data_IF_783060245212
#
_entry.id   IF_783060245212
#
_cell.length_a   1.000
_cell.length_b   1.000
_cell.length_c   1.000
_cell.angle_alpha   90.00
_cell.angle_beta   90.00
_cell.angle_gamma   90.00
#
_symmetry.space_group_name_H-M   'P 1'
#
loop_
_entity.id
_entity.type
_entity.pdbx_description
1 polymer ?
#
# COMPACT_ATOMS: atom_id res chain seq x y z
N UNK A 1 3.87 14.71 -9.62
CA UNK A 1 2.24 15.40 -8.99
C UNK A 1 1.47 13.72 -8.30
N UNK A 2 0.61 13.65 -7.26
CA UNK A 2 -0.04 12.52 -6.49
C UNK A 2 -0.97 12.44 -7.04
N UNK A 3 -0.48 11.01 -7.51
CA UNK A 3 -1.79 10.34 -7.86
C UNK A 3 -2.50 9.31 -6.86
N UNK A 4 -4.31 9.39 -6.41
CA UNK A 4 -4.94 8.62 -5.66
C UNK A 4 -5.59 7.73 -6.68
N UNK A 5 -5.02 6.32 -5.52
CA UNK A 5 -6.08 5.06 -6.67
C UNK A 5 -7.45 5.02 -7.03
N UNK A 6 -7.91 6.39 -6.36
CA UNK A 6 -9.01 6.66 -6.71
C UNK A 6 -9.38 7.30 -8.33
N UNK A 7 -8.31 8.10 -8.81
CA UNK A 7 -8.52 8.48 -9.83
C UNK A 7 -7.87 7.50 -11.10
N UNK A 8 -7.74 6.28 -10.66
CA UNK A 8 -8.05 5.18 -11.56
C UNK A 8 -9.28 4.71 -12.20
N UNK A 9 -10.36 4.78 -11.57
CA UNK A 9 -11.66 4.39 -11.63
C UNK A 9 -12.87 4.88 -12.04
N UNK A 10 -12.93 5.31 -13.15
CA UNK A 10 -14.72 5.75 -13.37
C UNK A 10 -14.87 7.14 -13.35
N UNK A 11 -13.89 7.83 -13.47
CA UNK A 11 -14.00 9.72 -13.55
C UNK A 11 -13.73 10.14 -15.27
N UNK A 12 -14.30 11.24 -15.30
CA UNK A 12 -13.97 12.13 -16.30
C UNK A 12 -11.79 12.24 -15.74
N UNK A 13 -11.84 12.55 -14.61
CA UNK A 13 -10.32 12.56 -14.25
C UNK A 13 -9.73 11.12 -14.30
N UNK A 14 -10.28 9.93 -14.91
CA UNK A 14 -9.20 8.91 -14.73
C UNK A 14 -8.19 8.97 -15.73
N UNK A 15 -7.32 8.39 -15.09
CA UNK A 15 -6.09 8.27 -15.48
C UNK A 15 -5.84 7.12 -16.88
N UNK A 16 -5.79 8.19 -18.29
CA UNK A 16 -5.94 7.60 -19.59
C UNK A 16 -5.22 6.18 -20.32
N UNK A 17 -5.71 5.27 -20.66
CA UNK A 17 -4.77 3.76 -20.75
C UNK A 17 -3.52 4.45 -21.52
N UNK A 18 -3.72 5.50 -22.16
CA UNK A 18 -2.26 6.14 -23.13
C UNK A 18 -1.21 6.46 -22.23
N UNK A 19 -1.83 7.06 -20.76
CA UNK A 19 -1.01 7.59 -19.73
C UNK A 19 -0.05 6.83 -18.92
N UNK A 20 -0.87 5.63 -18.70
CA UNK A 20 -0.25 3.94 -18.25
C UNK A 20 0.86 3.61 -19.38
N UNK A 21 0.43 3.81 -20.66
CA UNK A 21 1.57 2.74 -21.11
C UNK A 21 2.73 4.25 -21.41
N UNK A 22 2.47 5.38 -21.24
CA UNK A 22 3.60 6.14 -20.92
C UNK A 22 4.55 5.61 -19.85
N UNK A 23 3.33 5.50 -18.01
CA UNK A 23 4.15 5.45 -17.04
C UNK A 23 5.00 3.90 -17.00
N UNK A 24 4.42 2.62 -18.00
CA UNK A 24 5.67 1.99 -18.20
C UNK A 24 6.68 1.68 -18.41
N UNK A 25 7.25 2.78 -19.44
CA UNK A 25 8.19 3.95 -20.13
C UNK A 25 9.26 4.23 -18.80
N UNK A 26 8.69 4.13 -17.58
CA UNK A 26 9.88 4.53 -16.63
C UNK A 26 10.97 4.45 -16.60
N UNK A 27 11.51 3.75 -17.02
CA UNK A 27 13.08 3.32 -17.08
C UNK A 27 13.44 3.91 -18.13
N UNK A 28 13.06 4.00 -19.37
CA UNK A 28 13.61 4.62 -21.01
C UNK A 28 13.57 5.74 -20.27
N UNK A 29 12.61 6.60 -19.40
CA UNK A 29 11.96 7.80 -19.34
C UNK A 29 12.94 8.38 -18.29
N UNK A 30 14.17 7.79 -17.39
CA UNK A 30 14.53 8.05 -16.10
C UNK A 30 13.77 8.41 -15.22
N UNK A 31 12.18 8.16 -14.85
CA UNK A 31 11.40 8.18 -13.92
C UNK A 31 11.51 7.35 -12.95
N UNK A 32 11.41 7.89 -11.93
CA UNK A 32 10.85 6.98 -10.53
C UNK A 32 9.55 6.97 -10.06
N UNK A 33 8.88 5.72 -10.20
CA UNK A 33 7.33 5.94 -9.05
C UNK A 33 7.32 6.27 -8.28
N UNK A 34 6.92 6.70 -6.84
CA UNK A 34 6.91 6.11 -5.79
C UNK A 34 5.75 6.21 -5.20
N UNK A 35 4.62 4.92 -5.25
CA UNK A 35 3.84 4.68 -3.91
C UNK A 35 3.72 4.25 -2.97
N UNK A 36 2.64 4.90 -2.29
CA UNK A 36 2.49 4.48 -0.90
C UNK A 36 1.14 4.13 -0.20
N UNK A 37 0.78 2.51 -0.15
CA UNK A 37 -0.29 2.16 -0.01
C UNK A 37 0.10 1.77 1.56
N UNK A 38 -1.44 1.32 2.19
CA UNK A 38 -1.72 0.55 3.37
C UNK A 38 -1.52 -1.08 3.20
N UNK A 39 -2.09 -1.41 2.25
CA UNK A 39 -2.02 -2.72 1.97
C UNK A 39 -1.77 -3.00 0.52
N UNK A 40 -0.87 -3.73 0.05
CA UNK A 40 -0.12 -3.73 -1.29
C UNK A 40 -1.56 -4.42 -2.35
N UNK A 41 -2.32 -5.26 -1.62
CA UNK A 41 -3.36 -5.78 -2.62
C UNK A 41 -3.94 -4.29 -2.94
N UNK A 42 -4.41 -3.11 -2.50
CA UNK A 42 -5.19 -2.29 -2.95
C UNK A 42 -4.39 -1.12 -3.57
N UNK A 43 -3.61 -1.71 -3.90
CA UNK A 43 -2.85 -1.22 -5.60
C UNK A 43 -3.15 -1.90 -6.62
N UNK A 44 -3.48 -0.59 -7.65
CA UNK A 44 -3.99 -1.34 -8.66
C UNK A 44 -2.75 -2.15 -9.81
N UNK A 45 -3.29 -3.52 -10.02
CA UNK A 45 -2.52 -4.43 -10.75
C UNK A 45 -1.79 -4.40 -11.87
N UNK A 46 -1.96 -3.28 -12.66
CA UNK A 46 -1.28 -2.69 -13.61
C UNK A 46 0.28 -1.34 -12.68
N UNK A 47 0.23 -1.34 -11.75
CA UNK A 47 0.87 -0.71 -11.29
C UNK A 47 1.81 -2.01 -10.43
N UNK A 48 1.18 -2.65 -9.78
CA UNK A 48 1.68 -3.52 -9.16
C UNK A 48 3.09 -4.59 -10.12
N UNK A 49 2.59 -4.91 -11.37
CA UNK A 49 3.28 -5.87 -12.33
C UNK A 49 4.40 -5.00 -12.57
N UNK A 50 4.41 -3.68 -12.53
CA UNK A 50 5.23 -2.56 -13.00
C UNK A 50 6.42 -2.16 -11.83
N UNK A 51 6.37 -2.61 -11.09
CA UNK A 51 7.12 -2.25 -9.23
C UNK A 51 8.22 -2.86 -9.03
N UNK A 52 9.20 -2.66 -8.78
CA UNK A 52 10.56 -3.14 -8.61
C UNK A 52 10.82 -4.10 -7.28
N UNK A 53 10.49 -3.00 -6.20
CA UNK A 53 10.96 -3.39 -4.88
C UNK A 53 9.19 -3.18 -3.73
N UNK A 54 9.06 -3.78 -2.62
CA UNK A 54 8.11 -3.18 -2.00
C UNK A 54 9.14 -3.16 -0.44
N UNK A 55 8.51 -1.35 0.50
CA UNK A 55 9.34 -1.72 1.64
C UNK A 55 8.12 -1.35 2.27
N UNK A 56 8.67 -2.72 3.28
CA UNK A 56 7.26 -2.65 4.33
C UNK A 56 8.15 -1.82 5.39
N UNK A 57 7.21 -0.79 6.29
CA UNK A 57 7.35 0.34 6.92
C UNK A 57 6.65 -0.10 7.98
N UNK A 58 7.91 -0.24 9.38
CA UNK A 58 7.20 -0.86 10.59
C UNK A 58 7.76 0.41 11.64
N UNK A 59 6.56 0.47 12.98
CA UNK A 59 6.90 1.20 14.11
C UNK A 59 7.57 0.27 15.23
N UNK A 60 9.17 0.74 15.71
CA UNK A 60 8.91 0.22 17.13
C UNK A 60 9.64 0.83 17.85
N UNK A 61 9.33 1.09 19.42
CA UNK A 61 7.81 0.47 19.59
C UNK A 61 6.73 0.65 19.30
N UNK A 62 5.93 -0.60 18.57
CA UNK A 62 4.25 -0.50 18.19
C UNK A 62 3.74 0.43 18.66
N UNK A 63 3.67 1.90 18.14
CA UNK A 63 3.41 3.14 18.94
C UNK A 63 3.36 4.40 17.95
N UNK A 64 2.04 5.00 17.66
CA UNK A 64 1.67 5.77 16.42
C UNK A 64 3.01 7.08 16.37
N UNK A 65 3.43 7.53 17.75
CA UNK A 65 3.64 8.98 17.54
C UNK A 65 5.61 8.31 17.55
N UNK A 66 5.95 7.09 17.91
CA UNK A 66 7.42 6.52 17.80
C UNK A 66 8.18 7.55 16.55
N UNK A 67 9.50 7.77 17.12
CA UNK A 67 10.34 7.97 15.58
C UNK A 67 11.15 7.40 15.15
N UNK A 68 11.18 6.15 15.67
CA UNK A 68 11.90 4.77 15.08
C UNK A 68 11.37 4.51 13.97
N UNK A 69 11.64 4.19 12.74
CA UNK A 69 11.16 3.39 11.73
C UNK A 69 11.96 2.36 11.16
N UNK A 70 11.02 1.04 11.14
CA UNK A 70 12.19 -0.03 10.61
C UNK A 70 11.15 -0.54 9.51
N UNK A 71 12.02 -0.16 8.30
CA UNK A 71 12.02 -0.39 7.13
C UNK A 71 12.63 -1.49 6.29
N UNK A 72 12.12 -2.55 5.47
CA UNK A 72 12.57 -3.56 5.21
C UNK A 72 11.79 -4.25 3.95
N UNK A 73 12.71 -3.60 2.96
CA UNK A 73 12.65 -3.85 1.31
C UNK A 73 12.43 -5.10 0.94
N UNK A 74 11.68 -5.45 0.24
CA UNK A 74 11.35 -7.21 -0.61
C UNK A 74 11.37 -6.87 -1.64
N UNK A 75 11.71 -7.72 -2.65
CA UNK A 75 11.32 -8.15 -3.67
C UNK A 75 10.02 -8.09 -4.20
N UNK A 76 9.64 -7.94 -5.04
CA UNK A 76 8.03 -7.82 -5.78
C UNK A 76 7.32 -9.27 -5.70
N UNK A 77 8.38 -10.40 -6.24
CA UNK A 77 7.40 -11.62 -6.68
C UNK A 77 7.57 -12.32 -5.40
N UNK A 78 8.30 -12.33 -4.89
CA UNK A 78 8.51 -12.45 -3.33
C UNK A 78 7.72 -12.40 -2.64
N UNK A 79 7.32 -10.85 -2.18
CA UNK A 79 6.21 -9.95 -1.66
C UNK A 79 4.65 -10.90 -1.61
N UNK A 80 4.61 -10.68 -3.16
CA UNK A 80 3.27 -11.43 -3.98
C UNK A 80 3.09 -12.62 -3.39
N UNK A 81 3.72 -13.57 -3.33
CA UNK A 81 4.29 -15.03 -2.66
C UNK A 81 3.17 -15.38 -1.58
N UNK A 82 4.24 -14.35 -0.64
CA UNK A 82 4.02 -14.16 1.02
C UNK A 82 2.96 -13.58 0.91
N UNK A 83 1.62 -12.73 0.46
CA UNK A 83 0.83 -12.08 0.62
C UNK A 83 -0.63 -13.08 -0.22
N UNK A 84 -0.52 -13.83 -1.25
CA UNK A 84 -0.90 -15.14 -1.37
C UNK A 84 -0.96 -15.67 -0.46
N UNK A 85 0.23 -16.27 0.57
CA UNK A 85 0.57 -17.06 1.38
C UNK A 85 1.28 -17.40 2.50
N UNK A 86 0.63 -16.57 3.12
CA UNK A 86 1.18 -16.23 4.95
C UNK A 86 2.01 -17.12 5.49
N UNK A 87 1.76 -18.20 5.19
CA UNK A 87 2.65 -19.00 5.69
C UNK A 87 4.29 -19.18 4.85
N UNK A 88 4.43 -18.37 4.18
CA UNK A 88 5.40 -18.38 2.96
C UNK A 88 6.07 -16.87 3.66
N UNK A 89 7.91 -17.18 4.17
CA UNK A 89 8.69 -16.16 4.47
C UNK A 89 9.40 -15.80 3.47
N UNK A 90 8.99 -14.45 3.02
CA UNK A 90 10.01 -13.86 1.77
C UNK A 90 11.44 -13.43 2.07
N UNK A 91 12.11 -13.59 1.55
CA UNK A 91 13.39 -13.22 1.48
C UNK A 91 13.68 -11.72 1.44
N UNK A 92 14.66 -11.64 3.21
CA UNK A 92 14.70 -9.72 2.93
C UNK A 92 16.16 -9.72 2.36
N UNK A 93 15.88 -8.57 1.43
CA UNK A 93 17.04 -7.96 0.21
C UNK A 93 17.65 -6.80 1.45
N UNK A 94 17.00 -5.98 2.63
CA UNK A 94 17.45 -4.55 3.12
C UNK A 94 16.42 -4.62 3.93
N UNK A 95 17.39 -4.78 5.35
CA UNK A 95 16.73 -3.82 6.49
C UNK A 95 17.38 -2.33 6.58
N UNK A 96 16.53 -1.29 6.79
CA UNK A 96 16.92 0.22 7.50
C UNK A 96 16.65 0.35 8.78
N UNK A 97 17.33 0.95 9.96
CA UNK A 97 16.33 1.52 10.76
C UNK A 97 16.77 2.92 10.67
N UNK A 98 15.44 3.78 10.96
CA UNK A 98 15.74 5.09 10.59
C UNK A 98 15.09 6.10 11.92
N UNK A 99 15.61 6.88 12.67
CA UNK A 99 14.94 7.89 13.29
C UNK A 99 14.67 9.27 12.81
N UNK A 100 13.47 9.71 12.49
CA UNK A 100 13.01 10.46 12.25
C UNK A 100 13.65 12.07 13.04
N UNK A 101 14.20 12.69 12.30
CA UNK A 101 14.64 13.85 12.94
C UNK A 101 13.77 14.95 12.76
N UNK A 102 13.06 16.09 13.52
CA UNK A 102 12.44 16.96 13.81
C UNK A 102 12.31 17.76 12.13
N UNK A 103 13.51 18.04 11.22
CA UNK A 103 13.30 18.40 10.33
C UNK A 103 12.48 17.94 9.18
N UNK A 104 11.77 16.61 9.24
CA UNK A 104 11.58 16.05 8.01
C UNK A 104 10.26 15.80 9.08
N UNK A 105 10.37 15.92 9.60
CA UNK A 105 8.40 16.32 10.20
C UNK A 105 8.10 17.90 10.41
N UNK A 106 8.48 18.47 10.04
CA UNK A 106 8.13 19.92 9.50
C UNK A 106 8.41 20.22 8.56
N UNK A 107 8.61 19.27 7.25
CA UNK A 107 8.38 19.56 6.16
C UNK A 107 6.75 18.84 5.45
N UNK A 108 6.21 18.67 6.70
CA UNK A 108 4.70 17.74 6.63
C UNK A 108 3.47 18.48 7.54
N UNK A 109 2.83 18.97 7.34
CA UNK A 109 2.27 19.60 7.69
C UNK A 109 0.54 18.64 7.62
N UNK A 110 0.21 18.23 8.31
CA UNK A 110 -1.11 17.23 8.60
C UNK A 110 -2.55 18.37 8.53
N UNK A 111 -2.37 19.19 9.25
CA UNK A 111 -3.59 20.27 8.67
C UNK A 111 -4.05 20.96 7.23
N UNK A 112 -3.04 21.08 6.54
CA UNK A 112 -3.28 21.22 4.93
C UNK A 112 -3.90 20.01 4.16
N UNK A 113 -3.11 18.57 4.88
CA UNK A 113 -4.11 17.28 4.52
C UNK A 113 -5.53 17.90 4.35
N UNK A 114 -5.15 17.98 5.67
CA UNK A 114 -7.47 18.06 6.25
C UNK A 114 -8.24 18.89 5.99
N UNK A 115 -7.89 19.73 5.41
CA UNK A 115 -8.52 20.60 4.54
C UNK A 115 -9.02 20.30 2.98
N UNK A 116 -7.63 20.05 1.91
CA UNK A 116 -8.00 19.29 0.92
C UNK A 116 -8.90 18.24 1.12
N UNK A 117 -8.37 17.26 2.21
CA UNK A 117 -9.97 16.07 2.14
C UNK A 117 -11.20 16.44 2.18
N UNK A 118 -11.42 17.55 2.93
CA UNK A 118 -12.81 18.24 3.36
C UNK A 118 -13.50 18.71 1.77
N UNK A 119 -12.22 18.92 0.72
CA UNK A 119 -13.22 19.67 -0.53
C UNK A 119 -13.32 18.65 -1.18
N UNK A 120 -12.99 17.56 -1.72
CA UNK A 120 -13.09 16.52 -2.34
C UNK A 120 -14.31 15.25 -2.61
N UNK A 121 -15.15 15.52 -3.26
CA UNK A 121 -15.73 14.93 -3.43
C UNK A 121 -15.53 13.36 -3.93
N UNK A 122 -16.12 12.62 -2.74
CA UNK A 122 -16.05 11.25 -2.75
C UNK A 122 -16.89 10.39 -3.55
N UNK A 123 -16.72 9.43 -4.17
CA UNK A 123 -17.46 7.93 -4.83
C UNK A 123 -18.11 7.51 -3.63
N UNK A 124 -19.32 7.01 -3.86
CA UNK A 124 -20.48 6.76 -3.00
C UNK A 124 -19.84 5.45 -2.35
N UNK A 125 -20.25 4.94 -1.53
CA UNK A 125 -19.70 3.60 -0.82
C UNK A 125 -20.01 2.21 -1.12
N UNK A 126 -21.39 2.30 -2.19
CA UNK A 126 -21.87 1.44 -3.12
C UNK A 126 -20.79 0.97 -4.03
N UNK A 127 -20.37 1.86 -4.67
CA UNK A 127 -19.13 1.78 -5.79
C UNK A 127 -18.20 1.34 -5.44
N UNK A 128 -17.73 2.03 -4.11
CA UNK A 128 -16.46 1.17 -3.69
C UNK A 128 -16.28 0.14 -3.13
N UNK A 129 -17.63 -0.57 -2.73
CA UNK A 129 -17.80 -1.83 -2.31
C UNK A 129 -17.61 -3.06 -3.56
N UNK A 130 -18.28 -2.78 -4.57
CA UNK A 130 -18.25 -3.43 -6.18
C UNK A 130 -16.83 -3.36 -6.93
N UNK A 131 -16.20 -2.16 -6.47
CA UNK A 131 -14.69 -2.38 -6.98
C UNK A 131 -13.78 -2.95 -6.54
N UNK A 132 -14.06 -3.17 -4.75
CA UNK A 132 -13.60 -3.86 -3.57
C UNK A 132 -13.58 -5.29 -4.04
N UNK A 133 -14.43 -5.77 -5.30
CA UNK A 133 -14.59 -7.09 -5.95
C UNK A 133 -13.68 -8.22 -4.82
N UNK A 134 -15.07 -8.44 -3.70
CA UNK A 134 -15.23 -9.62 -3.20
C UNK A 134 -14.36 -10.84 -3.33
N UNK A 135 -13.27 -10.73 -3.23
CA UNK A 135 -12.29 -12.09 -2.75
C UNK A 135 -12.77 -12.14 -1.39
N UNK A 136 -14.25 -12.90 -1.59
CA UNK A 136 -14.33 -13.78 0.08
C UNK A 136 -13.61 -14.77 0.52
N UNK A 137 -12.21 -13.83 1.32
CA UNK A 137 -11.72 -14.83 1.81
C UNK A 137 -12.81 -14.67 2.88
N UNK A 138 -13.03 -16.26 2.60
CA UNK A 138 -14.51 -17.09 3.40
C UNK A 138 -13.83 -16.81 4.88
N UNK A 139 -14.73 -16.61 6.13
CA UNK A 139 -14.35 -16.17 7.15
C UNK A 139 -14.10 -18.12 6.85
N UNK A 140 -13.15 -18.37 7.41
CA UNK A 140 -12.37 -19.44 8.11
C UNK A 140 -13.58 -20.17 9.12
N UNK A 141 -14.59 -21.04 8.58
CA UNK A 141 -15.67 -22.02 8.97
C UNK A 141 -15.85 -21.79 10.68
N UNK A 142 -15.62 -20.84 11.09
CA UNK A 142 -15.55 -20.00 12.64
C UNK A 142 -15.03 -21.42 13.73
N UNK A 143 -14.30 -22.78 13.07
CA UNK A 143 -13.76 -23.68 14.20
C UNK A 143 -12.98 -22.70 14.81
N UNK A 144 -12.26 -23.35 15.98
CA UNK A 144 -11.57 -23.15 17.10
C UNK A 144 -10.18 -23.07 16.57
N UNK A 145 -9.96 -23.64 15.44
CA UNK A 145 -8.50 -24.30 15.19
C UNK A 145 -8.85 -22.61 13.76
N UNK A 146 -9.30 -22.43 13.38
CA UNK A 146 -9.19 -21.05 12.71
C UNK A 146 -9.45 -19.59 13.52
N UNK A 147 -10.06 -19.81 14.47
CA UNK A 147 -10.11 -18.74 15.45
C UNK A 147 -8.32 -18.57 16.39
N UNK A 148 -7.67 -19.69 16.35
CA UNK A 148 -6.56 -19.90 16.84
C UNK A 148 -5.56 -19.04 15.91
N UNK A 149 -5.67 -19.56 14.54
CA UNK A 149 -4.54 -19.24 13.46
C UNK A 149 -4.65 -17.91 13.29
N UNK A 150 -6.39 -17.21 13.30
CA UNK A 150 -6.51 -15.80 13.36
C UNK A 150 -6.02 -14.79 14.89
N UNK A 151 -6.06 -15.62 15.99
CA UNK A 151 -5.67 -15.36 17.08
C UNK A 151 -3.74 -15.06 16.75
N UNK A 152 -3.47 -16.16 16.19
CA UNK A 152 -1.94 -16.42 16.07
C UNK A 152 -1.92 -15.84 15.02
N UNK A 153 -2.00 -15.21 14.12
CA UNK A 153 -1.97 -14.04 13.07
C UNK A 153 -1.79 -12.81 13.89
N UNK A 154 -0.77 -12.32 14.41
CA UNK A 154 -0.11 -11.07 14.89
C UNK A 154 -0.20 -10.85 13.26
N UNK A 155 -0.98 -9.58 13.58
CA UNK A 155 -1.32 -8.54 12.42
C UNK A 155 -0.30 -7.49 13.19
N UNK A 156 1.62 -7.43 12.52
CA UNK A 156 2.23 -6.95 12.90
C UNK A 156 1.68 -5.37 13.43
#
# INVERSE_FOLDING_TARGET
>A
TLFNSRDFVGGRKSVPKSLFQHLCQCRKRKLVIFGTVQRFNLLDKQIRDVTADVIACNSMPKYPFTRILQAVTFDIDEYEMYVLNPVYNPRIMKTNVVIQKNQYRQLYDTTELVTNLLDKEYISDTEILSNRGEDSKTFTDGTRKSKKALRNRSRW
#
